data_IF_583917290242
#
_entry.id   IF_583917290242
#
_cell.length_a   1.000
_cell.length_b   1.000
_cell.length_c   1.000
_cell.angle_alpha   90.00
_cell.angle_beta   90.00
_cell.angle_gamma   90.00
#
_symmetry.space_group_name_H-M   'P 1'
#
loop_
_entity.id
_entity.type
_entity.pdbx_description
1 polymer ?
#
# COMPACT_ATOMS: atom_id res chain seq x y z
N UNK A 1 -14.53 -9.95 -20.25
CA UNK A 1 -14.71 -11.53 -19.36
C UNK A 1 -14.32 -10.65 -17.95
N UNK A 2 -14.75 -11.90 -16.98
CA UNK A 2 -14.48 -11.08 -15.50
C UNK A 2 -13.09 -11.81 -15.25
N UNK A 3 -12.41 -10.53 -14.82
CA UNK A 3 -11.03 -10.54 -14.17
C UNK A 3 -10.31 -11.63 -13.04
N UNK A 4 -9.89 -12.09 -12.61
CA UNK A 4 -9.91 -13.34 -11.37
C UNK A 4 -10.29 -12.26 -9.77
N UNK A 5 -9.98 -13.10 -9.07
CA UNK A 5 -10.32 -12.42 -7.63
C UNK A 5 -9.07 -11.57 -7.16
N UNK A 6 -7.84 -12.28 -7.77
CA UNK A 6 -6.50 -11.94 -7.24
C UNK A 6 -5.62 -10.93 -7.96
N UNK A 7 -6.38 -10.71 -9.62
CA UNK A 7 -5.93 -9.58 -10.49
C UNK A 7 -6.27 -8.51 -10.51
N UNK A 8 -5.39 -7.44 -10.29
CA UNK A 8 -5.24 -6.02 -10.04
C UNK A 8 -4.90 -5.24 -11.26
N UNK A 9 -5.09 -4.45 -11.67
CA UNK A 9 -4.44 -3.42 -12.34
C UNK A 9 -3.38 -2.81 -12.05
N UNK A 10 -2.13 -2.59 -12.70
CA UNK A 10 -1.32 -1.89 -12.43
C UNK A 10 -1.51 -0.49 -13.59
N UNK A 11 -1.52 0.84 -12.94
CA UNK A 11 -1.84 2.12 -13.65
C UNK A 11 -0.16 2.47 -13.97
N UNK A 12 0.55 3.06 -14.96
CA UNK A 12 1.26 3.78 -14.78
C UNK A 12 1.85 5.31 -15.15
N UNK A 13 0.36 5.28 -15.37
CA UNK A 13 0.36 7.07 -15.55
C UNK A 13 -0.63 7.71 -14.56
N UNK A 14 -0.79 7.07 -13.46
CA UNK A 14 -1.24 8.15 -12.11
C UNK A 14 -0.63 9.17 -11.46
N UNK A 15 0.60 9.38 -11.50
CA UNK A 15 1.20 10.05 -10.92
C UNK A 15 1.89 11.30 -11.99
N UNK A 16 2.18 12.16 -11.64
CA UNK A 16 2.77 12.94 -12.69
C UNK A 16 3.85 13.12 -12.43
N UNK A 17 4.84 12.52 -11.96
CA UNK A 17 6.03 12.73 -10.88
C UNK A 17 7.25 11.42 -11.25
N UNK A 18 7.07 10.95 -11.54
CA UNK A 18 7.66 9.36 -11.81
C UNK A 18 7.44 8.13 -12.86
N UNK A 19 8.36 7.53 -13.74
CA UNK A 19 8.69 6.30 -13.66
C UNK A 19 8.07 5.19 -12.70
N UNK A 20 6.58 5.09 -12.48
CA UNK A 20 6.56 3.72 -11.17
C UNK A 20 5.58 2.78 -11.79
N UNK A 21 5.28 1.79 -10.66
CA UNK A 21 3.80 0.85 -10.27
C UNK A 21 2.81 1.40 -9.77
N UNK A 22 2.04 1.73 -10.29
CA UNK A 22 0.89 2.14 -9.44
C UNK A 22 -0.46 1.19 -9.55
N UNK A 23 -1.10 0.82 -8.39
CA UNK A 23 -2.65 0.38 -7.88
C UNK A 23 -3.58 1.21 -7.62
N UNK A 24 -4.39 1.19 -7.82
CA UNK A 24 -5.41 2.16 -6.92
C UNK A 24 -6.17 1.30 -5.82
N UNK A 25 -6.65 1.56 -5.17
CA UNK A 25 -6.87 0.53 -3.81
C UNK A 25 -7.90 1.93 -2.87
N UNK A 26 -8.19 1.24 -1.97
CA UNK A 26 -8.80 1.50 -0.76
C UNK A 26 -7.82 1.75 0.40
N UNK A 27 -8.27 2.80 1.41
CA UNK A 27 -7.57 2.22 2.83
C UNK A 27 -8.78 2.62 3.78
N UNK A 28 -9.82 1.95 4.13
CA UNK A 28 -11.24 2.39 5.15
C UNK A 28 -11.89 3.45 4.52
N UNK A 29 -12.25 2.72 2.89
CA UNK A 29 -13.00 3.22 2.07
C UNK A 29 -13.22 4.77 1.49
N UNK A 30 -11.51 5.03 2.38
CA UNK A 30 -10.60 6.05 1.09
C UNK A 30 -10.22 5.81 0.19
N UNK A 31 -10.09 6.49 -1.31
CA UNK A 31 -9.62 6.31 -2.28
C UNK A 31 -7.90 6.41 -2.52
N UNK A 32 -7.33 6.06 -2.55
CA UNK A 32 -5.80 6.26 -2.14
C UNK A 32 -4.94 5.57 -4.00
N UNK A 33 -3.76 5.79 -4.28
CA UNK A 33 -3.09 5.12 -4.58
C UNK A 33 -1.79 4.29 -4.12
N UNK A 34 -1.50 3.15 -4.27
CA UNK A 34 -0.70 2.43 -4.26
C UNK A 34 0.63 2.41 -4.77
N UNK A 35 1.90 3.03 -4.81
CA UNK A 35 3.03 3.05 -5.07
C UNK A 35 3.44 0.92 -5.02
N UNK A 36 3.56 0.29 -6.30
CA UNK A 36 4.55 -1.16 -5.71
C UNK A 36 5.83 -1.28 -5.30
N UNK A 37 6.47 -1.41 -3.76
CA UNK A 37 7.55 -1.21 -3.37
C UNK A 37 8.11 -2.38 -3.25
N UNK A 38 8.46 -3.12 -3.73
CA UNK A 38 9.34 -4.43 -3.73
C UNK A 38 10.43 -4.12 -2.59
N UNK A 39 11.23 -2.74 -2.52
CA UNK A 39 11.93 -2.51 -1.41
C UNK A 39 11.40 -2.09 -0.15
N UNK A 40 10.12 -2.24 0.01
CA UNK A 40 9.66 -2.25 1.55
C UNK A 40 9.23 -3.42 2.32
N UNK A 41 9.54 -3.68 3.26
CA UNK A 41 9.17 -4.72 4.10
C UNK A 41 7.85 -5.31 4.34
N UNK A 42 7.24 -3.64 4.90
CA UNK A 42 6.06 -3.12 5.37
C UNK A 42 5.03 -2.17 4.42
N UNK A 43 4.42 -2.23 4.15
CA UNK A 43 2.92 -1.48 3.77
C UNK A 43 2.72 -0.24 4.65
N UNK A 44 3.21 0.86 3.77
CA UNK A 44 3.48 2.40 4.54
C UNK A 44 2.36 3.21 4.09
N UNK A 45 1.12 3.97 4.79
CA UNK A 45 0.56 5.26 4.01
C UNK A 45 1.36 6.45 4.60
N UNK A 46 0.87 7.52 3.82
CA UNK A 46 1.25 8.49 4.28
C UNK A 46 0.76 9.15 5.45
N UNK A 47 1.20 10.33 6.33
CA UNK A 47 0.72 10.80 7.32
C UNK A 47 -0.88 11.93 7.04
N UNK A 48 -0.34 12.61 6.01
CA UNK A 48 -1.51 12.98 5.21
C UNK A 48 -3.00 12.33 4.48
N UNK A 49 -2.79 10.71 3.93
CA UNK A 49 -3.22 10.09 3.48
C UNK A 49 -4.54 10.13 5.18
N UNK A 50 -3.38 9.40 6.06
CA UNK A 50 -4.51 9.00 7.61
C UNK A 50 -5.06 10.43 8.28
N UNK A 51 -4.58 11.24 8.01
CA UNK A 51 -5.37 12.31 8.57
C UNK A 51 -6.70 12.74 7.97
N UNK A 52 -6.44 12.34 6.85
CA UNK A 52 -7.69 12.84 5.58
C UNK A 52 -8.76 11.61 6.01
N UNK A 53 -8.36 10.30 6.15
CA UNK A 53 -9.51 9.46 6.78
C UNK A 53 -10.82 10.23 7.60
N UNK A 54 -12.13 10.19 7.45
CA UNK A 54 -12.67 10.11 8.62
C UNK A 54 -12.80 9.81 9.85
N UNK A 55 -12.60 10.48 11.14
CA UNK A 55 -12.52 10.07 12.64
C UNK A 55 -13.17 8.82 12.77
N UNK A 56 -14.34 8.72 12.83
CA UNK A 56 -15.08 7.52 13.10
C UNK A 56 -14.16 6.19 12.31
N UNK A 57 -13.76 6.22 11.21
CA UNK A 57 -12.86 5.21 10.27
C UNK A 57 -11.08 5.30 10.82
N UNK A 58 -10.83 5.86 11.63
CA UNK A 58 -9.28 6.27 11.24
C UNK A 58 -8.80 5.24 12.55
N UNK A 59 -8.21 4.46 12.08
CA UNK A 59 -7.76 3.42 13.41
C UNK A 59 -6.65 4.41 14.57
N UNK A 60 -6.74 3.98 15.87
CA UNK A 60 -6.00 3.84 16.65
C UNK A 60 -4.44 3.53 16.21
N UNK A 61 -3.44 4.35 16.65
CA UNK A 61 -2.09 3.94 16.37
C UNK A 61 -1.37 3.40 17.87
N UNK A 62 -0.93 2.49 17.51
CA UNK A 62 0.56 1.67 18.80
C UNK A 62 1.70 2.42 18.02
N UNK A 63 2.77 2.16 18.94
CA UNK A 63 4.26 2.30 18.72
C UNK A 63 4.69 1.89 17.58
N UNK A 64 5.34 2.36 16.32
CA UNK A 64 5.74 1.95 15.13
C UNK A 64 7.27 1.29 15.43
N UNK A 65 7.57 0.90 14.16
CA UNK A 65 8.81 -0.14 13.98
C UNK A 65 10.17 0.69 13.85
N UNK A 66 10.31 1.81 14.13
CA UNK A 66 11.46 2.21 13.46
C UNK A 66 11.80 2.12 11.99
N UNK A 67 11.28 2.71 11.17
CA UNK A 67 10.87 3.11 9.94
C UNK A 67 12.22 3.34 9.29
N UNK A 68 13.42 2.87 8.23
CA UNK A 68 14.52 3.21 7.49
C UNK A 68 14.17 3.17 5.76
N UNK A 69 14.71 4.47 5.71
CA UNK A 69 14.59 4.57 4.29
C UNK A 69 15.88 3.44 3.10
N UNK A 70 15.40 3.62 2.37
CA UNK A 70 16.68 3.07 1.49
C UNK A 70 17.95 3.14 1.26
N UNK A 71 18.35 4.64 1.74
CA UNK A 71 19.63 5.24 1.98
C UNK A 71 20.31 5.01 3.49
N UNK A 72 19.01 4.25 4.40
CA UNK A 72 19.43 3.88 5.70
C UNK A 72 18.83 5.02 6.57
N UNK A 73 18.61 6.31 5.84
CA UNK A 73 18.04 7.21 6.79
C UNK A 73 16.72 7.34 7.68
N UNK A 74 16.33 7.71 8.84
CA UNK A 74 15.14 7.02 9.23
C UNK A 74 14.08 7.95 8.50
N UNK A 75 12.94 7.29 8.85
CA UNK A 75 11.70 8.13 8.20
C UNK A 75 10.76 8.28 9.79
N UNK A 76 10.29 9.40 9.53
CA UNK A 76 9.33 9.50 10.25
C UNK A 76 7.90 9.09 10.63
N UNK A 77 7.57 8.48 11.90
CA UNK A 77 6.61 7.60 11.80
C UNK A 77 5.33 8.33 12.66
N UNK A 78 4.14 7.96 12.57
CA UNK A 78 3.05 8.55 13.62
C UNK A 78 3.12 7.04 14.67
N UNK A 79 3.33 5.75 13.92
CA UNK A 79 2.76 5.04 14.17
C UNK A 79 2.03 3.53 13.58
N UNK A 80 1.66 2.51 13.76
CA UNK A 80 0.89 1.58 13.30
C UNK A 80 -0.15 1.09 13.76
N UNK A 81 -1.53 0.56 12.73
CA UNK A 81 -2.94 0.59 12.86
C UNK A 81 -3.08 -0.83 12.13
N UNK A 82 -4.37 -1.09 12.64
CA UNK A 82 -5.18 -1.62 11.68
C UNK A 82 -6.06 -1.28 10.46
N UNK A 83 -5.80 -1.59 9.04
CA UNK A 83 -6.84 -0.89 8.34
C UNK A 83 -7.22 -1.60 7.66
N UNK A 84 -8.59 -1.95 6.73
CA UNK A 84 -9.08 -2.29 6.25
C UNK A 84 -8.51 -1.61 4.58
N UNK A 85 -8.04 -2.98 3.77
CA UNK A 85 -7.46 -2.35 2.76
C UNK A 85 -8.08 -3.32 1.55
N UNK A 86 -8.33 -2.55 0.52
CA UNK A 86 -9.01 -3.25 -0.34
C UNK A 86 -8.15 -2.76 -1.91
N UNK A 87 -7.74 -3.81 -2.49
CA UNK A 87 -7.25 -3.70 -3.94
C UNK A 87 -7.84 -4.36 -4.81
N UNK A 88 -8.18 -4.05 -5.99
CA UNK A 88 -9.10 -4.89 -7.02
C UNK A 88 -10.34 -5.79 -6.29
N UNK A 89 -10.38 -6.65 -6.23
CA UNK A 89 -11.13 -7.73 -5.42
C UNK A 89 -10.98 -8.05 -3.99
N UNK A 90 -9.70 -7.79 -3.49
CA UNK A 90 -8.86 -8.26 -2.45
C UNK A 90 -9.13 -7.80 -1.59
N UNK A 91 -9.55 -7.39 -0.56
CA UNK A 91 -9.74 -6.92 0.69
C UNK A 91 -9.93 -7.45 1.86
N UNK A 92 -8.82 -7.10 3.02
CA UNK A 92 -8.11 -7.37 4.15
C UNK A 92 -7.70 -6.36 5.53
N UNK A 93 -8.04 -6.69 6.56
CA UNK A 93 -7.31 -5.82 7.78
C UNK A 93 -6.15 -6.33 7.24
N UNK A 94 -5.13 -4.96 7.75
CA UNK A 94 -3.75 -5.30 7.59
C UNK A 94 -3.02 -4.21 8.49
N UNK A 95 -2.12 -4.90 9.03
CA UNK A 95 -1.07 -3.79 9.74
C UNK A 95 -0.61 -2.75 9.01
N UNK A 96 -1.05 -1.46 9.05
CA UNK A 96 -0.21 -0.75 8.15
C UNK A 96 0.54 0.65 8.69
N UNK A 97 1.59 0.85 8.65
CA UNK A 97 2.50 1.66 9.31
C UNK A 97 2.56 3.39 8.75
N UNK A 98 2.04 4.13 9.36
CA UNK A 98 1.60 5.63 9.34
C UNK A 98 2.99 6.31 9.21
N UNK A 99 3.56 7.05 7.85
CA UNK A 99 4.94 7.81 8.24
C UNK A 99 4.75 8.94 7.31
N UNK A 100 5.76 10.02 7.16
CA UNK A 100 5.89 10.56 6.49
C UNK A 100 6.91 10.26 5.27
N UNK A 101 5.34 9.91 4.26
CA UNK A 101 6.41 9.70 3.09
C UNK A 101 5.91 10.64 1.69
N UNK A 102 6.52 10.65 0.80
CA UNK A 102 6.11 11.69 -0.67
C UNK A 102 4.90 11.00 -1.27
N UNK A 103 4.62 9.41 -1.44
CA UNK A 103 3.41 8.85 -1.87
C UNK A 103 2.51 8.76 -0.94
N UNK A 104 1.31 8.35 -1.18
CA UNK A 104 -0.06 8.19 -0.71
C UNK A 104 0.22 7.02 -0.24
N UNK A 105 0.51 6.08 -0.51
CA UNK A 105 1.22 4.32 -0.09
C UNK A 105 2.18 4.04 -0.74
N UNK A 106 3.35 2.84 0.25
CA UNK A 106 4.45 2.15 -0.24
C UNK A 106 3.23 0.57 0.07
N UNK A 107 2.94 -0.09 -0.80
CA UNK A 107 2.55 -1.30 -0.94
C UNK A 107 3.86 -2.30 -0.93
N UNK A 108 4.36 -3.12 0.55
CA UNK A 108 5.13 -3.66 0.83
C UNK A 108 5.08 -5.17 0.60
N UNK A 109 6.09 -5.90 1.19
CA UNK A 109 6.26 -7.17 0.99
C UNK A 109 5.09 -7.94 1.45
N UNK A 110 4.57 -7.62 3.11
CA UNK A 110 3.61 -8.18 3.81
C UNK A 110 2.16 -7.95 3.00
N UNK A 111 2.11 -7.33 1.73
CA UNK A 111 0.69 -7.25 0.85
C UNK A 111 1.32 -8.15 -0.39
N UNK A 112 2.59 -7.80 -0.84
CA UNK A 112 2.92 -8.54 -2.21
C UNK A 112 3.05 -9.73 -1.94
N UNK A 113 3.06 -10.63 -0.50
CA UNK A 113 3.01 -11.83 -0.46
C UNK A 113 1.70 -12.37 0.47
N UNK A 114 0.82 -12.89 -0.37
CA UNK A 114 -0.20 -13.52 0.33
C UNK A 114 -0.39 -14.35 1.09
N UNK A 115 -1.38 -14.66 2.13
CA UNK A 115 -1.70 -15.59 3.17
C UNK A 115 -0.97 -16.65 3.08
N UNK A 116 -0.70 -17.14 1.97
CA UNK A 116 -0.10 -18.55 1.67
C UNK A 116 1.13 -18.27 1.51
N UNK A 117 2.10 -17.56 1.56
CA UNK A 117 3.39 -17.69 1.66
C UNK A 117 3.84 -17.70 0.02
N UNK A 118 2.82 -17.46 -1.01
CA UNK A 118 3.03 -17.15 -2.89
C UNK A 118 3.39 -15.76 -2.58
N UNK A 119 4.43 -15.35 -3.30
CA UNK A 119 4.81 -14.46 -3.92
C UNK A 119 3.72 -13.64 -5.11
N UNK A 120 3.55 -12.53 -5.10
CA UNK A 120 2.60 -12.03 -6.40
C UNK A 120 3.18 -11.82 -7.14
N UNK A 121 2.64 -12.12 -8.64
CA UNK A 121 3.52 -12.20 -9.78
C UNK A 121 2.91 -10.40 -10.47
N UNK A 122 3.76 -9.64 -10.94
CA UNK A 122 3.87 -8.47 -11.41
C UNK A 122 4.02 -8.82 -13.02
N UNK A 123 2.94 -8.51 -13.64
CA UNK A 123 3.18 -8.92 -14.90
C UNK A 123 2.90 -7.71 -16.21
N UNK A 124 4.24 -6.97 -15.88
CA UNK A 124 4.59 -5.66 -16.86
C UNK A 124 4.15 -5.69 -18.33
N UNK A 125 3.69 -6.83 -18.79
CA UNK A 125 3.82 -6.91 -20.34
C UNK A 125 2.10 -6.84 -20.86
N UNK A 126 1.44 -6.96 -19.42
CA UNK A 126 -0.11 -6.80 -19.03
C UNK A 126 -0.82 -6.04 -18.28
N UNK A 127 -0.24 -5.04 -17.59
CA UNK A 127 -0.23 -4.18 -16.47
C UNK A 127 -0.96 -4.94 -15.73
N UNK A 128 -0.77 -5.61 -15.22
CA UNK A 128 -0.89 -6.46 -14.22
C UNK A 128 -0.40 -7.11 -12.77
N UNK A 129 -0.72 -7.32 -11.97
CA UNK A 129 -0.33 -7.68 -10.54
C UNK A 129 -1.26 -8.83 -10.14
N UNK A 130 -1.29 -10.33 -9.78
CA UNK A 130 -1.44 -11.09 -9.02
C UNK A 130 -1.10 -11.16 -7.30
N UNK A 131 -2.32 -10.99 -6.53
CA UNK A 131 -1.84 -10.75 -4.95
C UNK A 131 -1.95 -11.92 -4.80
#
# INVERSE_FOLDING_TARGET
MRRAPDEVDIDRGLCDLGDGLYVKGFVNEKPIIFTLDTGASRTIISTRVYQRLPEGSRPSLSKGASLKGACGAPIAEMGKGMFKLRLGKMEKLQEIIVAEIEDDALLGYDVLVNKSGKPADILLSREIIML
#
